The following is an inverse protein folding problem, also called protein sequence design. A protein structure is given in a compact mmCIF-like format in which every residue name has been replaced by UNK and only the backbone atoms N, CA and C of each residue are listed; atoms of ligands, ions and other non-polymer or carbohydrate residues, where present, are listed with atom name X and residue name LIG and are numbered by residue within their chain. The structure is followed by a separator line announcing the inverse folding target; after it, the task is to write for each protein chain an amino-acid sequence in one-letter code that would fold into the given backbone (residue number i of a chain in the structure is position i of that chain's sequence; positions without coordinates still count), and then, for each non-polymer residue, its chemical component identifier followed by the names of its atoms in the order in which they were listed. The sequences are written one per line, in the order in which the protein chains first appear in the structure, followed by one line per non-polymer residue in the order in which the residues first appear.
data_IF_516048536064
#
_entry.id   IF_516048536064
#
_cell.length_a   1.000
_cell.length_b   1.000
_cell.length_c   1.000
_cell.angle_alpha   90.00
_cell.angle_beta   90.00
_cell.angle_gamma   90.00
#
_symmetry.space_group_name_H-M   'P 1'
#
loop_
_entity.id
_entity.type
_entity.pdbx_description
1 polymer ?
#
# COMPACT_ATOMS: atom_id res chain seq x y z
N UNK A 1 -22.14 18.91 25.44
CA UNK A 1 -21.91 19.53 26.98
C UNK A 1 -22.10 18.02 27.50
N UNK A 2 -20.81 18.09 27.88
CA UNK A 2 -20.18 16.41 28.47
C UNK A 2 -18.84 17.67 28.98
N UNK A 3 -18.87 17.65 30.60
CA UNK A 3 -17.76 17.57 31.17
C UNK A 3 -16.89 16.44 31.37
N UNK A 4 -15.13 16.01 31.60
CA UNK A 4 -14.76 15.23 32.55
C UNK A 4 -13.35 15.63 32.19
N UNK A 5 -12.31 15.63 33.41
CA UNK A 5 -11.10 15.51 33.90
C UNK A 5 -10.10 16.67 33.31
N UNK A 6 -9.15 16.85 34.72
CA UNK A 6 -8.57 16.43 35.61
C UNK A 6 -7.60 17.45 36.15
N UNK A 7 -7.41 18.16 37.17
CA UNK A 7 -6.50 18.83 37.85
C UNK A 7 -5.64 17.74 38.11
N UNK A 8 -4.37 18.50 38.21
CA UNK A 8 -3.15 18.30 38.97
C UNK A 8 -2.36 19.03 38.89
N UNK A 9 -2.50 20.11 40.55
CA UNK A 9 -1.67 21.16 40.81
C UNK A 9 -0.40 20.29 40.96
N UNK A 10 0.63 21.14 40.43
CA UNK A 10 1.61 20.93 41.15
C UNK A 10 2.76 22.33 42.15
N UNK A 11 2.58 22.16 43.40
CA UNK A 11 3.12 23.56 44.02
C UNK A 11 4.51 23.43 43.92
N UNK A 12 5.11 24.46 43.57
CA UNK A 12 6.35 24.78 43.93
C UNK A 12 7.78 25.26 43.36
N UNK A 13 8.15 26.70 43.01
CA UNK A 13 9.24 27.03 42.71
C UNK A 13 9.60 27.24 41.31
N UNK A 14 9.54 28.31 40.86
CA UNK A 14 10.64 29.12 39.37
C UNK A 14 12.19 29.06 39.63
N UNK A 15 13.08 29.56 38.81
CA UNK A 15 12.51 29.06 37.46
C UNK A 15 14.27 28.55 36.68
N UNK A 16 14.52 27.73 36.27
CA UNK A 16 15.03 27.26 34.77
C UNK A 16 14.05 26.55 33.87
N UNK A 17 13.59 27.64 33.05
CA UNK A 17 12.71 26.86 31.68
C UNK A 17 13.49 26.36 31.40
N UNK A 18 13.66 25.07 31.77
CA UNK A 18 14.67 24.46 30.53
C UNK A 18 13.65 23.78 29.18
N UNK A 19 13.93 24.12 28.28
CA UNK A 19 13.06 23.91 27.37
C UNK A 19 12.75 22.58 26.57
N UNK A 20 11.34 22.76 26.30
CA UNK A 20 10.92 21.80 26.52
C UNK A 20 11.02 20.61 25.00
N UNK A 21 11.22 19.53 24.50
CA UNK A 21 11.44 18.85 22.85
C UNK A 21 10.32 18.07 23.53
N UNK A 22 9.54 17.74 22.25
CA UNK A 22 8.82 16.64 22.12
C UNK A 22 9.93 15.32 20.96
N UNK A 23 9.78 14.00 21.43
CA UNK A 23 10.59 13.23 21.36
C UNK A 23 10.13 11.92 20.34
N UNK A 24 10.47 11.70 18.95
CA UNK A 24 9.19 11.15 18.72
C UNK A 24 9.42 9.47 19.48
N UNK A 25 8.26 8.89 19.49
CA UNK A 25 7.90 7.83 19.75
C UNK A 25 8.99 6.43 20.06
N UNK A 26 9.48 6.04 18.65
CA UNK A 26 11.04 5.03 18.34
C UNK A 26 12.11 5.46 19.06
N UNK A 27 12.24 6.77 19.03
CA UNK A 27 13.52 7.12 19.84
C UNK A 27 13.82 7.39 21.03
N UNK A 28 12.29 7.52 21.95
CA UNK A 28 11.56 7.17 23.67
C UNK A 28 11.92 5.72 24.10
N UNK A 29 11.97 4.30 22.89
CA UNK A 29 11.87 3.55 22.85
C UNK A 29 13.20 3.15 22.87
N UNK A 30 14.05 3.20 21.91
CA UNK A 30 15.27 2.73 21.72
C UNK A 30 16.22 3.28 22.90
N UNK A 31 15.83 4.88 23.25
CA UNK A 31 16.63 5.36 24.36
C UNK A 31 15.58 5.58 25.67
N UNK A 32 15.28 4.29 26.32
CA UNK A 32 13.95 4.41 27.21
C UNK A 32 13.88 5.81 28.01
N UNK A 33 13.41 7.03 27.81
CA UNK A 33 13.14 8.04 27.89
C UNK A 33 11.82 8.25 28.19
N UNK A 34 12.01 8.66 29.51
CA UNK A 34 9.81 9.02 29.88
C UNK A 34 9.69 10.56 30.05
N UNK A 35 8.72 11.36 29.86
CA UNK A 35 8.34 12.76 29.92
C UNK A 35 8.34 13.40 31.00
N UNK A 36 9.77 14.56 31.05
CA UNK A 36 10.60 14.89 32.29
C UNK A 36 11.71 14.35 33.01
N UNK A 37 12.46 13.81 31.42
CA UNK A 37 13.65 13.33 31.52
C UNK A 37 14.28 14.26 31.26
N UNK A 38 15.46 14.80 31.43
CA UNK A 38 16.46 15.64 30.84
C UNK A 38 17.61 14.84 30.01
N UNK A 39 17.50 15.94 28.77
CA UNK A 39 18.60 14.73 27.31
C UNK A 39 18.99 16.65 27.52
N UNK A 40 20.58 15.75 26.43
CA UNK A 40 21.53 16.61 26.49
C UNK A 40 21.51 16.43 24.65
N UNK A 41 21.01 17.41 24.25
CA UNK A 41 20.88 17.76 22.45
C UNK A 41 21.98 18.57 22.24
N UNK A 42 22.53 18.26 21.14
CA UNK A 42 23.28 18.84 19.72
C UNK A 42 22.88 18.85 18.81
N UNK A 43 23.09 20.29 17.82
CA UNK A 43 22.76 20.46 16.83
C UNK A 43 23.26 19.42 15.73
N UNK A 44 24.69 20.03 15.29
CA UNK A 44 25.57 19.02 14.24
C UNK A 44 26.90 18.61 15.40
N UNK A 45 27.28 17.12 14.82
CA UNK A 45 28.85 17.11 15.13
C UNK A 45 29.85 18.68 14.58
N UNK A 46 30.29 18.61 15.63
CA UNK A 46 31.32 19.64 15.90
C UNK A 46 30.37 21.12 16.35
N UNK A 47 29.06 21.25 16.48
CA UNK A 47 28.42 22.60 17.15
C UNK A 47 28.50 22.66 18.35
N UNK A 48 28.15 23.58 19.28
CA UNK A 48 28.56 24.01 20.61
C UNK A 48 27.91 22.96 21.72
N UNK A 49 28.22 23.04 22.68
CA UNK A 49 28.43 21.97 23.93
C UNK A 49 26.94 21.43 24.23
N UNK A 50 26.33 20.21 24.27
CA UNK A 50 24.88 19.66 24.73
C UNK A 50 24.31 20.84 25.34
N UNK A 51 23.29 21.43 25.01
CA UNK A 51 22.51 22.08 25.81
C UNK A 51 21.16 21.09 26.54
N UNK A 52 20.71 21.62 27.89
CA UNK A 52 20.11 20.33 27.87
C UNK A 52 18.73 20.86 28.47
N UNK A 53 17.78 19.81 27.79
CA UNK A 53 16.36 19.89 27.41
C UNK A 53 15.53 19.00 28.42
N UNK A 54 14.40 19.38 28.53
CA UNK A 54 13.11 18.35 29.57
C UNK A 54 12.58 17.84 28.00
N UNK A 55 11.99 16.07 28.46
CA UNK A 55 11.40 15.30 27.35
C UNK A 55 9.73 16.00 27.59
N UNK A 56 9.26 16.77 26.93
CA UNK A 56 7.59 17.64 27.33
C UNK A 56 6.82 17.18 26.50
N UNK A 57 7.34 16.12 26.12
CA UNK A 57 6.16 14.90 25.28
C UNK A 57 6.87 13.74 24.29
N UNK A 58 5.62 13.13 23.81
CA UNK A 58 6.66 11.76 23.01
C UNK A 58 5.53 11.63 22.49
N UNK A 59 5.20 11.87 21.01
CA UNK A 59 4.98 11.71 19.28
C UNK A 59 5.10 10.78 18.81
N UNK A 60 4.08 10.59 17.97
CA UNK A 60 4.02 9.23 16.68
C UNK A 60 4.21 10.36 15.36
N UNK A 61 5.63 9.88 14.49
CA UNK A 61 5.35 10.43 13.82
C UNK A 61 4.49 10.09 12.31
N UNK A 62 4.41 10.94 11.28
CA UNK A 62 3.19 10.75 10.39
C UNK A 62 3.91 10.11 9.27
N UNK A 63 2.77 8.37 8.88
CA UNK A 63 3.75 7.63 8.61
C UNK A 63 3.48 8.08 6.92
N UNK A 64 4.83 8.38 6.49
CA UNK A 64 5.46 8.46 5.38
C UNK A 64 5.91 8.10 4.06
N UNK A 65 5.47 7.24 3.47
CA UNK A 65 6.35 6.17 1.89
C UNK A 65 7.38 6.27 1.93
N UNK A 66 7.95 7.74 2.12
CA UNK A 66 8.94 8.21 1.43
C UNK A 66 10.31 7.99 2.48
N UNK A 67 10.05 7.96 3.77
CA UNK A 67 10.78 8.25 4.60
C UNK A 67 10.74 6.87 5.22
N UNK A 68 9.97 5.69 5.49
CA UNK A 68 9.74 4.87 6.23
C UNK A 68 11.11 3.72 6.09
N UNK A 69 12.23 3.69 4.68
CA UNK A 69 12.85 3.42 4.95
C UNK A 69 14.39 3.75 5.18
N UNK A 70 13.94 5.11 5.97
CA UNK A 70 14.95 5.93 6.31
C UNK A 70 14.96 5.57 8.05
N UNK A 71 16.08 5.12 8.78
CA UNK A 71 16.66 5.17 9.87
C UNK A 71 17.20 6.34 10.99
N UNK A 72 16.35 7.62 10.48
CA UNK A 72 16.12 8.79 11.45
C UNK A 72 14.83 8.83 12.22
N UNK A 73 15.70 9.10 13.36
CA UNK A 73 14.84 9.92 14.27
C UNK A 73 14.51 11.45 14.41
N UNK A 74 13.33 11.73 14.58
CA UNK A 74 12.57 13.41 14.72
C UNK A 74 13.02 13.82 16.39
N UNK A 75 13.21 14.94 16.15
CA UNK A 75 12.79 15.70 17.62
C UNK A 75 12.44 16.96 17.26
N UNK A 76 11.55 17.51 17.78
CA UNK A 76 10.80 18.84 17.70
C UNK A 76 11.25 19.77 18.59
N UNK A 77 11.75 21.02 18.56
CA UNK A 77 12.14 22.03 19.28
C UNK A 77 11.47 23.24 19.19
N UNK A 78 11.34 24.19 19.89
CA UNK A 78 11.30 25.51 19.81
C UNK A 78 12.25 26.37 18.66
N UNK A 79 11.77 26.77 17.64
CA UNK A 79 12.44 27.70 16.63
C UNK A 79 13.63 28.01 16.87
N UNK A 80 13.30 29.34 18.18
CA UNK A 80 14.87 30.18 19.10
C UNK A 80 15.70 29.09 19.64
N UNK A 81 15.21 28.01 20.36
CA UNK A 81 16.12 27.10 20.58
C UNK A 81 16.94 26.06 19.92
N UNK A 82 16.78 26.19 18.88
CA UNK A 82 17.38 25.32 17.40
C UNK A 82 18.39 26.56 16.84
N UNK A 83 17.50 27.69 16.68
CA UNK A 83 18.53 28.41 16.19
C UNK A 83 20.13 29.15 16.99
N UNK A 84 19.67 29.28 18.63
CA UNK A 84 20.74 29.06 19.53
C UNK A 84 21.21 27.60 19.39
N UNK A 85 21.67 26.79 18.63
CA UNK A 85 22.50 25.82 18.78
C UNK A 85 23.42 25.96 17.39
N UNK A 86 22.57 26.42 16.59
CA UNK A 86 23.28 26.80 14.99
C UNK A 86 24.24 27.64 14.81
N UNK A 87 25.06 27.48 13.88
CA UNK A 87 26.11 28.34 13.60
C UNK A 87 25.73 29.75 12.53
N UNK A 88 24.28 29.10 11.82
CA UNK A 88 23.67 30.10 11.29
C UNK A 88 22.50 30.84 11.90
N UNK A 89 22.33 32.36 11.59
CA UNK A 89 21.48 32.56 12.55
C UNK A 89 20.55 33.66 11.38
N UNK A 90 18.96 33.25 11.52
CA UNK A 90 18.44 33.96 10.97
C UNK A 90 17.85 32.78 9.30
N UNK A 91 18.20 31.52 9.47
CA UNK A 91 17.79 30.84 8.26
C UNK A 91 16.85 29.76 8.04
N UNK A 92 15.62 29.36 8.10
CA UNK A 92 14.76 28.81 7.75
C UNK A 92 14.83 27.76 6.31
N UNK A 93 15.05 26.31 6.72
CA UNK A 93 14.86 25.72 5.49
C UNK A 93 13.33 25.41 4.78
N UNK A 94 12.40 26.09 5.43
CA UNK A 94 10.83 26.20 4.83
C UNK A 94 9.90 26.69 5.77
N UNK A 95 8.82 27.30 5.22
CA UNK A 95 7.63 28.12 5.85
C UNK A 95 6.98 26.83 5.90
N UNK A 96 5.37 27.03 6.89
CA UNK A 96 4.36 26.15 6.49
C UNK A 96 3.29 27.21 6.78
N UNK A 97 2.72 27.36 5.64
CA UNK A 97 1.26 27.84 5.43
C UNK A 97 0.10 27.59 5.73
N UNK A 98 -0.88 27.74 6.36
CA UNK A 98 -2.16 27.41 6.57
C UNK A 98 -3.06 27.99 6.13
N UNK A 99 -3.70 27.53 5.12
CA UNK A 99 -4.31 28.78 4.03
C UNK A 99 -6.15 28.45 4.99
N UNK A 100 -6.92 29.73 4.64
CA UNK A 100 -8.01 29.98 5.66
C UNK A 100 -9.10 28.43 4.60
N UNK A 101 -10.36 28.26 5.25
CA UNK A 101 -10.95 27.69 4.84
C UNK A 101 -11.93 27.70 3.33
N UNK A 102 -11.38 27.13 2.25
CA UNK A 102 -11.90 27.50 1.01
C UNK A 102 -11.00 28.55 0.16
N UNK A 103 -10.08 29.37 0.69
CA UNK A 103 -8.67 29.48 0.19
C UNK A 103 -7.94 28.74 -1.00
N UNK A 104 -8.23 28.96 -2.33
CA UNK A 104 -7.34 28.02 -3.71
C UNK A 104 -5.46 28.52 -3.16
N UNK A 105 -5.09 26.99 -3.29
CA UNK A 105 -3.98 26.60 -2.52
C UNK A 105 -2.81 27.11 -3.57
N UNK A 106 -3.38 27.18 -5.19
CA UNK A 106 -2.21 27.17 -6.06
C UNK A 106 -2.21 29.12 -6.45
N UNK A 107 -3.43 29.62 -6.39
CA UNK A 107 -3.35 31.09 -6.56
C UNK A 107 -2.54 31.28 -4.87
N UNK A 108 -2.86 31.29 -3.70
CA UNK A 108 -2.00 31.63 -2.78
C UNK A 108 0.03 31.02 -2.78
N UNK A 109 -0.15 30.47 -3.49
CA UNK A 109 1.56 29.66 -3.94
C UNK A 109 2.01 30.43 -4.87
N UNK A 110 1.38 30.68 -5.94
CA UNK A 110 1.49 32.06 -7.03
C UNK A 110 2.16 33.59 -6.69
N UNK A 111 0.71 34.06 -5.50
CA UNK A 111 1.13 34.98 -4.45
C UNK A 111 2.45 35.12 -3.79
N UNK A 112 2.55 34.03 -2.49
CA UNK A 112 3.97 34.13 -2.22
C UNK A 112 4.70 34.08 -2.69
N UNK A 113 5.22 33.13 -3.88
CA UNK A 113 6.30 33.65 -4.91
C UNK A 113 6.60 34.85 -5.79
N UNK A 114 5.41 35.60 -5.53
CA UNK A 114 5.48 36.64 -6.48
C UNK A 114 5.56 37.96 -5.13
N UNK A 115 5.60 37.64 -4.00
CA UNK A 115 6.44 38.61 -2.48
C UNK A 115 7.66 38.50 -2.38
N UNK A 116 7.84 36.60 -2.05
CA UNK A 116 8.82 36.34 -1.93
C UNK A 116 10.20 36.15 -2.92
N UNK A 117 10.65 36.77 -3.47
CA UNK A 117 11.88 36.48 -3.88
C UNK A 117 12.61 35.59 -3.61
N UNK A 118 13.14 34.28 -4.52
CA UNK A 118 13.84 33.31 -4.41
C UNK A 118 13.23 32.32 -3.45
N UNK A 119 11.88 32.22 -3.60
CA UNK A 119 11.26 31.23 -2.65
C UNK A 119 10.63 30.54 -4.03
N UNK A 120 10.58 29.42 -3.06
CA UNK A 120 9.24 28.09 -4.10
C UNK A 120 8.21 27.93 -3.41
N UNK A 121 6.79 28.28 -3.64
CA UNK A 121 5.84 27.68 -3.10
C UNK A 121 5.13 26.51 -3.61
N UNK A 122 5.16 25.32 -3.07
CA UNK A 122 3.88 24.25 -3.25
C UNK A 122 2.88 23.98 -2.48
N UNK A 123 1.66 24.16 -3.38
CA UNK A 123 0.62 23.45 -2.89
C UNK A 123 0.46 22.50 -2.24
N UNK A 124 -0.61 21.84 -1.10
CA UNK A 124 -0.25 20.81 -0.49
C UNK A 124 -0.35 19.70 -1.97
N UNK A 125 -1.52 20.32 -2.81
CA UNK A 125 -2.12 19.08 -3.85
C UNK A 125 -0.82 18.68 -5.11
N UNK A 126 0.09 19.78 -5.37
CA UNK A 126 1.07 19.84 -5.97
C UNK A 126 2.23 18.86 -4.97
N UNK A 127 2.40 18.91 -4.24
CA UNK A 127 3.70 18.27 -3.17
C UNK A 127 3.23 16.44 -2.89
N UNK A 128 1.68 16.82 -2.98
CA UNK A 128 0.98 15.67 -3.08
C UNK A 128 1.24 14.22 -4.24
N UNK A 129 1.33 15.60 -5.37
CA UNK A 129 1.28 14.84 -6.81
C UNK A 129 2.88 14.59 -6.83
N UNK A 130 3.77 15.37 -6.82
CA UNK A 130 5.37 14.96 -6.85
C UNK A 130 5.75 13.58 -6.34
N UNK A 131 5.08 13.52 -4.91
CA UNK A 131 5.05 12.45 -3.49
C UNK A 131 4.66 11.20 -4.71
N UNK A 132 3.48 11.23 -5.23
CA UNK A 132 2.54 10.25 -5.56
C UNK A 132 2.94 9.64 -7.28
N UNK A 133 4.11 10.15 -7.72
CA UNK A 133 4.58 10.42 -9.20
C UNK A 133 5.60 9.07 -9.21
N UNK A 134 6.30 9.19 -8.48
CA UNK A 134 7.05 7.91 -7.83
C UNK A 134 6.20 6.46 -7.68
N UNK A 135 5.27 6.26 -6.89
CA UNK A 135 4.84 5.50 -6.61
C UNK A 135 3.59 5.41 -7.32
N UNK A 136 2.97 5.82 -8.40
CA UNK A 136 2.20 5.88 -9.81
C UNK A 136 3.34 4.90 -11.26
N UNK A 137 4.48 5.09 -10.97
CA UNK A 137 5.82 4.36 -11.64
C UNK A 137 5.52 2.67 -10.97
N UNK A 138 6.08 2.68 -9.74
CA UNK A 138 5.66 1.43 -8.99
C UNK A 138 4.44 0.84 -9.42
N UNK A 139 2.95 1.49 -9.09
CA UNK A 139 2.39 0.62 -9.15
C UNK A 139 1.64 0.41 -10.42
N UNK A 140 1.82 1.38 -11.82
CA UNK A 140 2.11 0.84 -13.45
C UNK A 140 2.46 -0.48 -13.52
N UNK A 141 3.86 -0.46 -13.20
CA UNK A 141 4.82 -1.79 -13.44
C UNK A 141 4.17 -2.82 -12.49
N UNK A 142 3.46 -2.79 -11.15
CA UNK A 142 3.30 -3.93 -11.02
C UNK A 142 1.50 -4.77 -11.53
N UNK A 143 0.78 -3.57 -12.23
CA UNK A 143 0.17 -3.38 -12.75
C UNK A 143 0.08 -4.30 -14.58
N UNK A 144 0.96 -3.90 -14.94
CA UNK A 144 1.68 -4.39 -15.74
C UNK A 144 2.12 -6.32 -16.01
N UNK A 145 2.51 -6.27 -14.27
CA UNK A 145 2.90 -7.78 -13.77
C UNK A 145 1.67 -8.65 -13.67
N UNK A 146 1.35 -8.21 -13.26
CA UNK A 146 -0.52 -8.49 -12.51
C UNK A 146 -1.26 -8.82 -14.25
N UNK A 147 -0.96 -7.83 -15.08
CA UNK A 147 -1.57 -8.42 -16.81
C UNK A 147 -1.12 -9.52 -17.18
N UNK A 148 0.35 -9.66 -17.13
CA UNK A 148 1.15 -10.74 -17.89
C UNK A 148 0.94 -11.95 -17.10
N UNK A 149 0.49 -12.25 -15.92
CA UNK A 149 0.44 -13.13 -15.11
C UNK A 149 -0.67 -13.70 -15.15
N UNK A 150 -2.07 -12.66 -15.05
CA UNK A 150 -3.17 -13.30 -16.03
C UNK A 150 -3.34 -14.13 -17.25
N UNK A 151 -2.33 -13.26 -18.21
CA UNK A 151 -2.63 -13.98 -19.30
C UNK A 151 -1.87 -15.53 -19.37
N UNK A 152 -0.42 -15.59 -18.74
CA UNK A 152 -0.40 -16.54 -18.51
C UNK A 152 -0.86 -17.40 -17.80
N UNK A 153 -1.22 -17.37 -16.59
CA UNK A 153 -2.41 -18.44 -16.36
C UNK A 153 -3.65 -18.42 -16.90
N UNK A 154 -4.43 -17.69 -17.56
CA UNK A 154 -5.35 -18.05 -18.66
C UNK A 154 -4.90 -19.01 -19.71
N UNK A 155 -3.58 -19.38 -20.69
CA UNK A 155 -3.02 -19.68 -21.10
C UNK A 155 -3.28 -21.11 -20.68
N UNK A 156 -2.35 -21.47 -19.33
CA UNK A 156 -1.95 -22.18 -19.20
C UNK A 156 -3.19 -23.34 -18.95
N UNK A 157 -4.59 -22.40 -18.03
CA UNK A 157 -5.49 -23.05 -17.74
C UNK A 157 -6.27 -23.57 -19.37
N UNK A 158 -6.34 -23.25 -20.54
CA UNK A 158 -6.94 -23.23 -21.49
C UNK A 158 -5.75 -24.90 -21.95
N UNK A 159 -4.84 -24.88 -22.24
CA UNK A 159 -3.55 -25.90 -22.30
C UNK A 159 -3.91 -26.96 -21.39
N UNK A 160 -4.43 -27.22 -19.94
CA UNK A 160 -4.48 -27.64 -18.74
C UNK A 160 -6.07 -28.47 -19.76
N UNK A 161 -7.52 -27.72 -19.38
CA UNK A 161 -8.42 -27.85 -20.40
C UNK A 161 -7.98 -28.84 -21.90
N UNK A 162 -7.40 -28.45 -22.23
CA UNK A 162 -7.39 -28.97 -24.33
C UNK A 162 -6.49 -30.31 -23.73
N UNK A 163 -5.76 -30.39 -22.94
CA UNK A 163 -5.46 -32.35 -22.18
C UNK A 163 -6.15 -32.86 -22.01
N UNK A 164 -6.90 -32.57 -20.95
CA UNK A 164 -7.87 -32.96 -20.37
C UNK A 164 -9.30 -33.54 -21.14
N UNK A 165 -9.37 -32.52 -22.04
CA UNK A 165 -10.47 -33.20 -23.02
C UNK A 165 -9.85 -33.79 -23.86
N UNK A 166 -9.07 -33.92 -24.31
CA UNK A 166 -8.24 -34.92 -25.45
C UNK A 166 -7.92 -36.27 -24.78
N UNK A 167 -7.43 -36.50 -23.78
CA UNK A 167 -7.68 -37.60 -22.80
C UNK A 167 -8.78 -38.67 -22.95
N UNK A 168 -10.14 -37.34 -22.54
CA UNK A 168 -11.56 -37.91 -22.40
C UNK A 168 -12.46 -38.06 -23.91
N UNK A 169 -11.13 -37.99 -24.85
CA UNK A 169 -11.84 -37.81 -26.34
C UNK A 169 -12.79 -39.24 -26.62
N UNK A 170 -12.22 -40.29 -26.58
CA UNK A 170 -13.20 -41.51 -26.71
C UNK A 170 -14.64 -41.54 -26.23
N UNK A 171 -14.57 -41.54 -24.88
CA UNK A 171 -15.53 -41.47 -24.23
C UNK A 171 -16.72 -40.47 -24.46
N UNK A 172 -16.20 -39.56 -24.67
CA UNK A 172 -17.14 -38.36 -25.04
C UNK A 172 -17.37 -38.77 -26.90
N UNK A 173 -16.80 -39.66 -27.27
CA UNK A 173 -17.11 -40.04 -28.61
C UNK A 173 -18.32 -41.13 -28.51
N UNK A 174 -17.61 -42.00 -27.67
CA UNK A 174 -19.16 -43.50 -27.46
C UNK A 174 -20.13 -42.62 -26.96
N UNK A 175 -20.18 -41.61 -26.31
CA UNK A 175 -21.58 -40.92 -25.66
C UNK A 175 -22.40 -40.50 -26.83
N UNK A 176 -21.45 -40.07 -27.40
CA UNK A 176 -22.38 -39.59 -29.17
C UNK A 176 -23.17 -40.45 -29.64
N UNK A 177 -22.43 -42.05 -29.89
CA UNK A 177 -22.84 -43.18 -30.49
C UNK A 177 -24.55 -43.34 -30.14
N UNK A 178 -23.98 -43.53 -28.74
CA UNK A 178 -25.62 -43.89 -28.00
C UNK A 178 -26.99 -42.79 -27.81
N UNK A 179 -26.24 -41.51 -28.56
CA UNK A 179 -27.42 -40.74 -28.75
C UNK A 179 -27.35 -39.43 -28.05
N UNK A 180 -26.16 -39.36 -27.03
CA UNK A 180 -25.63 -37.97 -25.89
C UNK A 180 -25.66 -36.92 -27.32
N UNK A 181 -26.27 -35.56 -27.50
CA UNK A 181 -26.43 -34.27 -28.08
C UNK A 181 -24.28 -33.61 -27.61
N UNK A 182 -24.17 -32.95 -29.17
CA UNK A 182 -23.25 -32.55 -28.65
C UNK A 182 -23.34 -31.00 -27.75
N UNK A 183 -24.24 -30.54 -27.40
CA UNK A 183 -24.98 -29.48 -26.77
C UNK A 183 -24.66 -30.10 -25.29
N UNK A 184 -24.84 -31.59 -24.62
CA UNK A 184 -25.27 -32.08 -23.40
C UNK A 184 -23.31 -32.20 -23.01
N UNK A 185 -22.43 -32.73 -24.58
CA UNK A 185 -20.98 -32.87 -24.08
C UNK A 185 -20.68 -31.36 -24.25
N UNK A 186 -20.51 -30.32 -24.48
CA UNK A 186 -19.87 -28.90 -24.77
C UNK A 186 -20.77 -28.59 -23.27
N UNK A 187 -21.74 -28.34 -22.78
CA UNK A 187 -21.90 -28.07 -21.52
C UNK A 187 -21.05 -28.65 -20.56
N UNK A 188 -21.03 -29.80 -20.72
CA UNK A 188 -20.67 -30.70 -19.51
C UNK A 188 -19.04 -30.48 -19.31
N UNK A 189 -18.34 -29.85 -20.17
CA UNK A 189 -16.91 -29.49 -20.61
C UNK A 189 -16.79 -28.02 -19.79
N UNK A 190 -17.67 -26.81 -20.18
CA UNK A 190 -18.05 -25.55 -19.58
C UNK A 190 -18.08 -25.86 -18.36
N UNK A 191 -18.79 -26.57 -17.79
CA UNK A 191 -19.68 -26.66 -16.31
C UNK A 191 -18.15 -26.88 -15.70
N UNK A 192 -17.10 -28.06 -15.98
CA UNK A 192 -15.90 -28.27 -15.72
C UNK A 192 -14.69 -27.44 -14.91
N UNK A 193 -14.72 -26.12 -16.66
CA UNK A 193 -13.84 -25.51 -16.47
C UNK A 193 -14.85 -24.18 -15.21
N UNK A 194 -15.93 -24.20 -15.57
CA UNK A 194 -16.25 -22.66 -14.41
C UNK A 194 -15.98 -23.60 -12.91
N UNK A 195 -16.66 -24.66 -12.69
CA UNK A 195 -16.33 -25.52 -11.47
C UNK A 195 -14.92 -24.89 -10.97
N UNK A 196 -13.78 -25.49 -11.95
CA UNK A 196 -12.37 -25.12 -11.79
C UNK A 196 -12.16 -23.91 -11.28
N UNK A 197 -12.40 -22.78 -12.43
CA UNK A 197 -12.22 -21.39 -12.02
C UNK A 197 -13.01 -20.85 -10.72
N UNK A 198 -14.29 -21.60 -10.05
CA UNK A 198 -14.59 -21.12 -8.56
C UNK A 198 -13.65 -21.49 -7.59
N UNK A 199 -13.41 -22.92 -7.98
CA UNK A 199 -12.39 -23.23 -6.51
C UNK A 199 -11.17 -22.41 -6.55
N UNK A 200 -10.80 -22.64 -8.13
CA UNK A 200 -9.24 -21.40 -8.06
C UNK A 200 -9.35 -20.18 -7.58
N UNK A 201 -10.57 -19.48 -8.03
CA UNK A 201 -10.30 -18.02 -7.22
C UNK A 201 -10.92 -17.69 -5.83
N UNK A 202 -11.94 -18.86 -5.39
CA UNK A 202 -12.02 -18.74 -3.89
C UNK A 202 -10.33 -19.30 -3.14
N UNK A 203 -9.56 -19.98 -3.66
CA UNK A 203 -8.42 -20.40 -2.99
C UNK A 203 -7.59 -19.52 -3.17
N UNK A 204 -7.72 -18.92 -3.96
CA UNK A 204 -6.90 -17.96 -4.87
C UNK A 204 -6.94 -16.69 -3.81
N UNK A 205 -8.08 -16.48 -4.03
CA UNK A 205 -8.66 -15.13 -3.03
C UNK A 205 -8.00 -15.39 -1.50
N UNK A 206 -8.40 -16.21 -0.81
CA UNK A 206 -7.95 -17.13 0.38
C UNK A 206 -6.27 -16.47 0.46
N UNK A 207 -5.38 -17.23 -0.24
CA UNK A 207 -3.86 -17.35 -0.35
C UNK A 207 -3.66 -15.77 -0.51
N UNK A 208 -4.32 -14.94 -1.68
CA UNK A 208 -3.81 -13.89 -1.38
C UNK A 208 -4.31 -12.88 -0.50
N UNK A 209 -5.63 -13.14 0.35
CA UNK A 209 -5.57 -12.31 1.26
C UNK A 209 -4.60 -13.12 2.33
N UNK A 210 -4.52 -14.11 2.84
CA UNK A 210 -3.35 -14.66 3.95
C UNK A 210 -1.89 -13.71 3.49
N UNK A 211 -1.56 -13.87 2.17
CA UNK A 211 0.24 -13.55 1.84
C UNK A 211 0.03 -11.94 2.29
N UNK A 212 -0.94 -11.13 2.04
CA UNK A 212 -0.99 -9.67 2.25
C UNK A 212 -0.92 -9.63 4.04
N UNK A 213 -1.34 -10.24 4.33
CA UNK A 213 -1.81 -10.00 5.95
C UNK A 213 -0.24 -10.25 6.23
N UNK A 214 0.65 -12.14 5.82
CA UNK A 214 1.79 -11.94 6.30
C UNK A 214 3.01 -10.55 5.66
N UNK A 215 2.69 -10.29 4.72
CA UNK A 215 3.84 -9.17 3.99
C UNK A 215 2.82 -7.87 4.68
N UNK A 216 1.88 -7.20 5.02
CA UNK A 216 2.05 -6.07 5.80
C UNK A 216 2.15 -6.12 7.64
N UNK A 217 2.50 -7.27 7.83
CA UNK A 217 2.97 -7.91 9.24
C UNK A 217 4.44 -7.99 9.38
N UNK A 218 4.82 -8.17 8.32
CA UNK A 218 6.57 -8.11 8.41
C UNK A 218 6.98 -6.57 8.23
N UNK A 219 6.44 -5.84 7.17
CA UNK A 219 6.68 -4.72 7.07
C UNK A 219 6.42 -3.49 8.20
N UNK A 220 5.20 -3.76 8.84
CA UNK A 220 5.07 -3.39 10.36
C UNK A 220 6.08 -3.71 11.21
N UNK A 221 6.46 -4.67 11.37
CA UNK A 221 7.60 -5.21 12.39
C UNK A 221 8.62 -4.87 11.78
N UNK A 222 9.06 -4.78 10.48
CA UNK A 222 10.67 -4.30 10.49
C UNK A 222 10.42 -2.20 10.84
N UNK A 223 9.50 -2.02 10.15
CA UNK A 223 9.64 -0.64 10.18
C UNK A 223 8.59 0.03 10.82
N UNK A 224 8.18 -0.69 12.11
CA UNK A 224 7.46 0.08 12.91
C UNK A 224 6.37 1.27 12.65
N UNK A 225 5.48 0.80 11.65
CA UNK A 225 4.67 1.63 10.60
C UNK A 225 3.58 0.86 10.74
N UNK A 226 2.38 1.79 10.81
CA UNK A 226 1.20 1.62 10.33
C UNK A 226 0.50 1.45 9.02
N UNK A 227 1.30 2.50 8.24
CA UNK A 227 0.96 1.49 6.42
C UNK A 227 0.94 0.31 5.89
N UNK A 228 0.01 0.51 5.03
CA UNK A 228 -0.36 -1.12 4.34
C UNK A 228 0.08 -1.03 3.21
N UNK A 229 0.70 -1.50 3.01
CA UNK A 229 1.59 -2.39 1.87
C UNK A 229 0.70 -2.91 0.73
N UNK A 230 0.07 -4.08 1.08
CA UNK A 230 -0.72 -4.88 0.24
C UNK A 230 -2.07 -4.86 0.64
N UNK A 231 -3.06 -3.71 -0.09
CA UNK A 231 -4.19 -2.95 0.02
C UNK A 231 -5.23 -4.62 -0.31
N UNK A 232 -6.24 -5.04 0.36
CA UNK A 232 -7.13 -6.24 -0.10
C UNK A 232 -8.46 -5.68 0.29
N UNK A 233 -8.66 -4.56 -0.82
CA UNK A 233 -10.20 -4.02 -0.89
C UNK A 233 -11.53 -5.12 -1.47
N UNK A 234 -12.49 -4.72 -0.85
CA UNK A 234 -13.73 -6.04 -1.62
C UNK A 234 -13.96 -5.41 -2.67
N UNK A 235 -13.26 -4.59 -3.42
CA UNK A 235 -13.73 -3.68 -4.76
C UNK A 235 -12.36 -4.99 -5.82
N UNK A 236 -11.33 -5.17 -5.32
CA UNK A 236 -10.32 -5.62 -5.81
C UNK A 236 -10.81 -7.58 -5.92
N UNK A 237 -11.50 -7.62 -4.79
CA UNK A 237 -11.71 -9.40 -4.31
C UNK A 237 -12.75 -9.40 -5.70
N UNK A 238 -13.57 -8.91 -5.27
CA UNK A 238 -14.58 -8.87 -6.65
C UNK A 238 -14.26 -8.86 -7.97
N UNK A 239 -13.58 -8.11 -8.02
CA UNK A 239 -12.61 -7.76 -9.66
C UNK A 239 -12.00 -8.89 -10.13
N UNK A 240 -11.48 -10.08 -8.98
CA UNK A 240 -10.31 -10.82 -9.48
C UNK A 240 -11.29 -12.19 -9.43
N UNK A 241 -12.67 -12.31 -8.98
CA UNK A 241 -13.57 -13.39 -8.75
C UNK A 241 -14.04 -13.22 -10.35
N UNK A 242 -14.36 -12.03 -10.59
CA UNK A 242 -15.12 -11.70 -11.90
C UNK A 242 -14.24 -12.55 -13.36
N UNK A 243 -13.17 -11.64 -12.92
CA UNK A 243 -12.00 -12.11 -13.81
C UNK A 243 -11.69 -13.56 -13.98
N UNK A 244 -11.37 -14.01 -12.95
CA UNK A 244 -11.33 -15.43 -12.95
C UNK A 244 -12.35 -16.44 -13.29
N UNK A 245 -13.83 -15.89 -13.20
CA UNK A 245 -14.85 -16.72 -13.68
C UNK A 245 -15.03 -16.77 -15.67
N UNK A 246 -14.56 -15.62 -15.93
CA UNK A 246 -14.69 -15.07 -17.28
C UNK A 246 -13.39 -15.93 -17.63
N UNK A 247 -12.41 -15.81 -17.40
CA UNK A 247 -10.99 -16.56 -18.07
C UNK A 247 -11.20 -18.03 -18.16
N UNK A 248 -11.78 -18.07 -16.92
CA UNK A 248 -12.23 -20.12 -16.56
C UNK A 248 -13.78 -20.34 -17.77
N UNK A 249 -14.55 -19.11 -18.01
CA UNK A 249 -15.65 -19.66 -19.12
C UNK A 249 -14.86 -20.16 -20.46
N UNK A 250 -14.05 -18.78 -20.82
CA UNK A 250 -13.37 -18.52 -21.92
C UNK A 250 -12.59 -19.78 -22.07
N UNK A 251 -11.91 -20.27 -21.29
CA UNK A 251 -11.06 -21.20 -21.41
C UNK A 251 -12.11 -22.25 -21.76
N UNK A 252 -12.81 -22.78 -20.95
CA UNK A 252 -13.61 -24.33 -20.66
C UNK A 252 -14.65 -23.88 -22.55
N UNK A 253 -14.68 -22.81 -23.01
CA UNK A 253 -15.46 -22.45 -24.56
C UNK A 253 -14.88 -23.31 -25.48
N UNK A 254 -13.32 -22.40 -25.33
CA UNK A 254 -12.33 -22.44 -26.73
C UNK A 254 -12.21 -23.89 -26.75
N UNK A 255 -11.87 -24.71 -25.46
CA UNK A 255 -11.55 -26.34 -25.13
C UNK A 255 -12.95 -27.28 -25.65
N UNK A 256 -13.44 -26.95 -25.43
CA UNK A 256 -15.25 -27.59 -25.96
C UNK A 256 -14.98 -26.87 -27.20
N UNK A 257 -15.29 -26.09 -28.09
CA UNK A 257 -15.54 -25.69 -29.29
C UNK A 257 -14.61 -26.78 -30.09
N UNK A 258 -13.15 -26.78 -29.98
CA UNK A 258 -12.21 -27.30 -30.40
C UNK A 258 -12.71 -28.72 -30.49
N UNK A 259 -13.80 -29.41 -29.76
CA UNK A 259 -13.50 -30.59 -29.62
C UNK A 259 -14.68 -30.95 -30.35
N UNK A 260 -15.69 -30.20 -29.86
CA UNK A 260 -17.26 -30.44 -31.19
C UNK A 260 -17.36 -30.07 -32.69
N UNK A 261 -16.25 -29.80 -33.13
CA UNK A 261 -16.30 -29.25 -34.41
C UNK A 261 -15.41 -30.64 -35.21
N UNK A 262 -14.96 -31.49 -34.40
CA UNK A 262 -13.83 -32.76 -34.95
C UNK A 262 -14.93 -33.58 -35.37
N UNK A 263 -15.15 -34.08 -36.64
CA UNK A 263 -16.12 -34.89 -37.16
C UNK A 263 -15.68 -36.33 -36.41
N UNK A 264 -16.99 -37.44 -36.01
CA UNK A 264 -17.00 -38.51 -34.89
C UNK A 264 -16.23 -39.84 -35.77
N UNK A 265 -15.96 -38.97 -36.65
CA UNK A 265 -15.42 -40.77 -38.22
C UNK A 265 -14.17 -40.81 -37.48
N UNK A 266 -13.31 -39.72 -37.26
CA UNK A 266 -11.76 -39.14 -37.05
C UNK A 266 -11.73 -39.89 -35.15
N UNK A 267 -12.65 -39.54 -35.19
CA UNK A 267 -12.02 -40.14 -32.99
C UNK A 267 -11.33 -41.51 -32.98
N UNK A 268 -12.13 -42.40 -33.79
CA UNK A 268 -11.68 -44.16 -33.30
C UNK A 268 -10.17 -43.78 -34.21
N UNK A 269 -9.55 -43.37 -34.91
CA UNK A 269 -8.58 -43.96 -35.95
C UNK A 269 -7.15 -43.67 -35.22
N UNK A 270 -7.01 -42.89 -34.29
CA UNK A 270 -5.55 -43.13 -33.24
C UNK A 270 -5.26 -43.67 -31.99
#
# INVERSE_FOLDING_TARGET
MIATMLMAAVLGAAPVQTPGILVERRLAESVPLAVGDTVRVRALAGSPQPRPFVVAGVFERAADPNRIARNDFEIRLHLPDLEAMLPAHDRVDRFAVVLRPGADADSAARWIEGVAFGTRAYGSAALAEQTSATFRVVSRFHDAIGIVTILASAIFLLCVMIIRVDERKRDMGMLRLIGVSRGTVFRAIVLEAIGIAVIGSISGGVLGMIVARIVNAYYASVYDTTLKFALVTPRIVLLAAVLGLLLGATAGVLAAWRVVRVAPQKLGQR
#
